data_IF_961193841020
#
_entry.id   IF_961193841020
#
_cell.length_a   1.000
_cell.length_b   1.000
_cell.length_c   1.000
_cell.angle_alpha   90.00
_cell.angle_beta   90.00
_cell.angle_gamma   90.00
#
_symmetry.space_group_name_H-M   'P 1'
#
loop_
_entity.id
_entity.type
_entity.pdbx_description
1 polymer ?
#
# COMPACT_ATOMS: atom_id res chain seq x y z
N UNK A 1 -4.38 -19.74 10.65
CA UNK A 1 -3.30 -18.22 10.11
C UNK A 1 -4.13 -17.07 10.28
N UNK A 2 -4.67 -15.68 10.73
CA UNK A 2 -5.08 -15.43 10.81
C UNK A 2 -4.48 -13.76 10.19
N UNK A 3 -5.02 -13.20 9.05
CA UNK A 3 -4.55 -12.32 8.52
C UNK A 3 -5.23 -11.11 8.79
N UNK A 4 -4.82 -9.94 9.11
CA UNK A 4 -5.45 -8.50 9.63
C UNK A 4 -4.67 -7.62 8.69
N UNK A 5 -5.55 -6.32 7.96
CA UNK A 5 -5.98 -5.38 7.20
C UNK A 5 -6.52 -4.34 7.93
N UNK A 6 -6.09 -3.31 8.33
CA UNK A 6 -6.64 -1.96 8.66
C UNK A 6 -6.25 -0.97 7.87
N UNK A 7 -7.00 -0.28 6.57
CA UNK A 7 -6.96 0.86 6.14
C UNK A 7 -7.09 2.29 6.67
N UNK A 8 -6.36 2.99 6.54
CA UNK A 8 -5.83 4.43 6.87
C UNK A 8 -5.97 5.78 6.15
N UNK A 9 -7.19 6.37 6.14
CA UNK A 9 -6.74 7.57 5.44
C UNK A 9 -5.85 8.78 6.18
N UNK A 10 -4.73 9.09 5.81
CA UNK A 10 -3.82 10.05 6.01
C UNK A 10 -4.45 11.72 6.11
N UNK A 11 -5.15 11.84 4.83
CA UNK A 11 -5.17 13.22 4.25
C UNK A 11 -4.69 13.43 3.03
N UNK A 12 -5.01 13.78 2.23
CA UNK A 12 -4.90 14.18 0.74
C UNK A 12 -5.07 12.83 0.04
N UNK A 13 -3.81 12.36 -0.59
CA UNK A 13 -4.26 10.74 -1.16
C UNK A 13 -3.41 9.91 -0.29
N UNK A 14 -2.94 10.17 0.78
CA UNK A 14 -2.16 8.98 1.37
C UNK A 14 -3.04 8.32 2.11
N UNK A 15 -3.12 7.00 2.10
CA UNK A 15 -3.59 5.99 2.55
C UNK A 15 -2.73 4.80 3.52
N UNK A 16 -2.61 4.82 4.32
CA UNK A 16 -1.56 3.96 5.58
C UNK A 16 -2.56 2.41 5.49
N UNK A 17 -1.95 1.40 5.14
CA UNK A 17 -2.41 -0.11 5.18
C UNK A 17 -1.66 -0.40 6.18
N UNK A 18 -2.17 -1.08 7.42
CA UNK A 18 -1.72 -1.89 8.51
C UNK A 18 -2.04 -3.27 8.11
N UNK A 19 -0.91 -4.11 7.65
CA UNK A 19 -0.98 -5.45 7.29
C UNK A 19 -0.04 -6.34 8.00
N UNK A 20 -0.87 -7.10 9.53
CA UNK A 20 0.05 -8.20 10.08
C UNK A 20 0.95 -7.29 10.74
N UNK A 21 0.97 -6.28 11.09
CA UNK A 21 1.63 -5.11 12.00
C UNK A 21 3.06 -4.83 11.43
N UNK A 22 2.58 -4.93 10.01
CA UNK A 22 3.29 -3.73 8.98
C UNK A 22 2.81 -2.90 8.24
N UNK A 23 3.36 -1.25 8.52
CA UNK A 23 2.72 -0.70 7.71
C UNK A 23 3.19 -0.28 6.17
N UNK A 24 2.16 -0.06 5.35
CA UNK A 24 2.48 -0.31 4.11
C UNK A 24 1.80 1.41 3.34
N UNK A 25 2.50 2.37 2.98
CA UNK A 25 2.24 3.63 3.02
C UNK A 25 1.65 3.45 1.05
N UNK A 26 0.65 3.55 0.87
CA UNK A 26 -0.12 3.92 -0.51
C UNK A 26 -0.38 5.92 -0.96
N UNK A 27 0.40 6.48 -1.61
CA UNK A 27 0.09 8.35 -2.16
C UNK A 27 0.34 7.93 -3.93
N UNK A 28 -0.06 8.82 -3.87
CA UNK A 28 -0.28 9.44 -5.27
C UNK A 28 0.73 10.28 -5.72
N UNK A 29 1.17 10.55 -6.77
CA UNK A 29 2.54 11.55 -7.60
C UNK A 29 2.21 12.63 -7.17
N UNK A 30 2.92 13.65 -7.10
CA UNK A 30 2.32 14.96 -6.77
C UNK A 30 1.65 15.38 -8.07
N UNK A 31 1.78 15.33 -9.55
CA UNK A 31 0.84 15.71 -10.26
C UNK A 31 -0.79 15.27 -10.33
N UNK A 32 -1.18 14.32 -9.14
CA UNK A 32 -2.37 13.66 -8.63
C UNK A 32 -2.56 14.34 -7.93
N UNK A 33 -2.45 15.07 -7.24
CA UNK A 33 -2.35 15.52 -5.77
C UNK A 33 -1.87 15.09 -4.49
N UNK A 34 -0.57 13.92 -4.47
CA UNK A 34 -0.15 13.56 -3.64
C UNK A 34 1.06 13.80 -3.26
N UNK A 35 2.15 13.36 -2.70
CA UNK A 35 3.22 14.00 -2.25
C UNK A 35 4.13 12.86 -2.50
N UNK A 36 3.49 11.84 -2.92
CA UNK A 36 4.68 10.62 -3.62
C UNK A 36 5.37 9.91 -2.25
N UNK A 37 4.82 9.82 -1.10
CA UNK A 37 5.32 9.21 0.24
C UNK A 37 5.56 7.85 -0.37
N UNK A 38 4.82 7.37 -1.28
CA UNK A 38 4.55 5.64 -1.42
C UNK A 38 4.13 5.35 -2.49
N UNK A 39 3.77 4.39 -3.18
CA UNK A 39 3.32 3.93 -4.10
C UNK A 39 1.80 3.72 -4.54
N UNK A 40 1.58 3.94 -6.17
CA UNK A 40 -0.06 4.13 -6.09
C UNK A 40 -0.51 2.43 -6.10
N UNK A 41 -1.60 2.37 -5.20
CA UNK A 41 -2.05 0.89 -4.82
C UNK A 41 -2.17 -0.08 -5.77
N UNK A 42 -2.56 0.69 -7.27
CA UNK A 42 -2.83 0.04 -8.53
C UNK A 42 -1.34 -1.31 -8.81
N UNK A 43 0.17 -0.43 -8.86
CA UNK A 43 1.04 -1.66 -9.12
C UNK A 43 1.23 -2.43 -7.80
N UNK A 44 0.65 -2.14 -6.56
CA UNK A 44 0.81 -3.15 -5.37
C UNK A 44 -0.17 -4.57 -5.48
N UNK A 45 -1.14 -4.10 -7.04
CA UNK A 45 -2.09 -5.43 -7.11
C UNK A 45 -1.07 -6.64 -7.70
N UNK A 46 -0.09 -5.86 -8.53
CA UNK A 46 1.08 -6.84 -9.15
C UNK A 46 2.22 -7.23 -8.41
N UNK A 47 2.69 -6.57 -7.28
CA UNK A 47 3.54 -6.85 -6.21
C UNK A 47 3.43 -7.58 -5.24
N UNK A 48 1.90 -8.05 -5.02
CA UNK A 48 1.27 -9.03 -3.94
C UNK A 48 1.92 -10.54 -4.31
N UNK A 49 1.26 -10.83 -5.76
CA UNK A 49 1.27 -12.27 -6.69
C UNK A 49 2.74 -12.31 -6.53
N UNK A 50 3.45 -11.24 -7.61
CA UNK A 50 4.95 -11.13 -7.36
C UNK A 50 5.37 -11.94 -6.08
N UNK A 51 5.20 -11.20 -5.24
CA UNK A 51 5.75 -11.85 -3.62
C UNK A 51 5.29 -13.32 -3.32
N UNK A 52 3.93 -13.38 -3.39
CA UNK A 52 3.61 -15.14 -3.19
C UNK A 52 4.59 -15.47 -3.97
N UNK A 53 4.58 -15.84 -5.33
CA UNK A 53 5.01 -16.49 -6.40
C UNK A 53 6.69 -16.71 -6.01
N UNK A 54 7.20 -15.47 -5.47
CA UNK A 54 8.53 -15.89 -5.14
C UNK A 54 9.12 -16.19 -3.84
N UNK A 55 8.04 -16.32 -3.00
CA UNK A 55 8.14 -16.59 -1.31
C UNK A 55 7.97 -18.27 -1.08
N UNK A 56 6.98 -19.00 -2.46
CA UNK A 56 6.48 -19.94 -2.18
C UNK A 56 8.03 -21.23 -2.79
#
# INVERSE_FOLDING_TARGET
MKHEVCTQWMGKMQFNALVNDHVIIMDAPQRAGGEDLGPIPKPLVLTAPSGCTGMA
#
